data_IF_998968363823
#
_entry.id   IF_998968363823
#
_cell.length_a   1.000
_cell.length_b   1.000
_cell.length_c   1.000
_cell.angle_alpha   90.00
_cell.angle_beta   90.00
_cell.angle_gamma   90.00
#
_symmetry.space_group_name_H-M   'P 1'
#
loop_
_entity.id
_entity.type
_entity.pdbx_description
1 polymer ?
#
# COMPACT_ATOMS: atom_id res chain seq x y z
N UNK A 1 -21.39 24.41 4.90
CA UNK A 1 -20.23 24.96 4.07
C UNK A 1 -20.83 23.54 3.03
N UNK A 2 -20.81 23.87 1.54
CA UNK A 2 -21.65 23.01 0.57
C UNK A 2 -20.61 22.36 -0.32
N UNK A 3 -19.97 20.77 -0.35
CA UNK A 3 -19.06 21.02 -1.38
C UNK A 3 -19.33 21.63 -2.92
N UNK A 4 -18.42 21.33 -3.78
CA UNK A 4 -19.30 21.63 -5.12
C UNK A 4 -19.62 20.73 -6.06
N UNK A 5 -20.58 20.99 -7.07
CA UNK A 5 -21.27 20.32 -7.63
C UNK A 5 -20.43 18.99 -8.60
N UNK A 6 -18.96 19.41 -8.85
CA UNK A 6 -17.58 18.78 -9.36
C UNK A 6 -16.98 18.08 -8.37
N UNK A 7 -17.38 17.75 -6.95
CA UNK A 7 -16.35 17.09 -6.49
C UNK A 7 -16.90 15.60 -6.36
N UNK A 8 -15.91 14.94 -6.44
CA UNK A 8 -15.95 13.20 -7.00
C UNK A 8 -16.26 12.62 -5.45
N UNK A 9 -17.33 12.13 -5.56
CA UNK A 9 -17.74 11.22 -4.60
C UNK A 9 -17.67 9.78 -4.88
N UNK A 10 -17.32 8.92 -3.76
CA UNK A 10 -16.79 7.44 -3.74
C UNK A 10 -16.37 6.81 -3.37
N UNK A 11 -15.69 5.39 -3.48
CA UNK A 11 -15.14 4.64 -2.51
C UNK A 11 -14.25 4.27 -2.71
N UNK A 12 -13.51 3.21 -2.00
CA UNK A 12 -12.56 2.27 -2.29
C UNK A 12 -12.73 1.29 -2.10
N UNK A 13 -11.62 0.93 -3.04
CA UNK A 13 -11.45 -1.09 -2.51
C UNK A 13 -9.74 -1.60 -3.36
N UNK A 14 -9.34 -2.65 -2.81
CA UNK A 14 -8.09 -3.22 -3.44
C UNK A 14 -8.33 -4.51 -4.16
N UNK A 15 -7.65 -4.71 -5.37
CA UNK A 15 -7.41 -5.63 -5.82
C UNK A 15 -7.43 -7.18 -4.97
N UNK A 16 -6.12 -7.19 -4.27
CA UNK A 16 -6.21 -8.26 -3.23
C UNK A 16 -7.36 -8.32 -2.43
N UNK A 17 -8.31 -7.76 -2.51
CA UNK A 17 -9.51 -7.58 -1.29
C UNK A 17 -10.44 -7.89 -1.48
N UNK A 18 -10.93 -7.54 -2.79
CA UNK A 18 -12.30 -7.38 -3.53
C UNK A 18 -12.16 -8.57 -5.02
N UNK A 19 -11.15 -8.89 -5.46
CA UNK A 19 -10.75 -9.74 -7.00
C UNK A 19 -11.38 -10.94 -6.31
N UNK A 20 -11.17 -11.95 -5.82
CA UNK A 20 -10.86 -13.11 -5.97
C UNK A 20 -10.30 -13.80 -6.99
N UNK A 21 -10.26 -14.94 -8.10
CA UNK A 21 -10.01 -15.65 -8.87
C UNK A 21 -8.61 -15.23 -9.01
N UNK A 22 -7.67 -16.37 -7.18
CA UNK A 22 -6.63 -15.68 -7.41
C UNK A 22 -5.33 -16.22 -8.23
N UNK A 23 -6.10 -17.32 -8.94
CA UNK A 23 -5.36 -18.60 -9.47
C UNK A 23 -5.76 -18.86 -10.65
N UNK A 24 -6.81 -17.81 -11.69
CA UNK A 24 -7.40 -17.33 -12.88
C UNK A 24 -6.96 -16.84 -13.65
N UNK A 25 -6.42 -17.80 -14.92
CA UNK A 25 -6.22 -16.41 -16.51
C UNK A 25 -5.01 -16.18 -16.15
N UNK A 26 -3.90 -17.47 -15.61
CA UNK A 26 -2.09 -16.98 -15.75
C UNK A 26 -2.05 -16.21 -14.33
N UNK A 27 -2.71 -15.75 -13.45
CA UNK A 27 -2.25 -14.93 -13.10
C UNK A 27 -1.26 -15.61 -11.32
N UNK A 28 -0.08 -14.71 -11.52
CA UNK A 28 0.80 -15.14 -10.00
C UNK A 28 0.20 -15.09 -9.00
N UNK A 29 0.82 -15.56 -7.51
CA UNK A 29 0.78 -15.36 -6.37
C UNK A 29 0.97 -13.92 -6.16
N UNK A 30 0.26 -13.74 -4.89
CA UNK A 30 1.02 -12.40 -4.07
C UNK A 30 1.01 -12.70 -2.45
N UNK A 31 1.62 -11.94 -1.73
CA UNK A 31 1.45 -12.34 -0.43
C UNK A 31 -0.10 -12.32 0.14
N UNK A 32 -0.85 -11.73 -0.36
CA UNK A 32 -2.20 -11.89 0.22
C UNK A 32 -2.61 -13.91 -0.02
N UNK A 33 -2.31 -14.13 -0.95
CA UNK A 33 -2.95 -15.58 -1.50
C UNK A 33 -2.19 -16.40 -0.79
N UNK A 34 -1.33 -16.62 0.11
CA UNK A 34 -0.69 -17.29 1.25
C UNK A 34 -0.69 -16.98 2.51
N UNK A 35 -1.63 -15.87 2.75
CA UNK A 35 -2.09 -15.14 3.93
C UNK A 35 -3.50 -15.73 4.45
N UNK A 36 -3.01 -16.49 5.21
CA UNK A 36 -4.29 -17.43 6.16
C UNK A 36 -5.93 -16.09 6.51
N UNK A 37 -6.87 -16.75 7.00
CA UNK A 37 -7.87 -16.19 7.87
C UNK A 37 -7.29 -15.51 9.29
N UNK A 38 -7.74 -14.64 10.13
CA UNK A 38 -7.88 -14.78 11.36
C UNK A 38 -9.03 -13.79 11.92
N UNK A 39 -8.82 -13.88 13.39
CA UNK A 39 -10.05 -13.42 14.48
C UNK A 39 -9.21 -12.45 14.88
N UNK A 40 -10.08 -12.01 16.09
CA UNK A 40 -9.67 -10.75 17.46
C UNK A 40 -8.60 -12.03 18.24
N UNK A 41 -9.14 -12.69 18.24
CA UNK A 41 -7.85 -13.75 19.27
C UNK A 41 -7.00 -14.43 18.50
N UNK A 42 -6.69 -14.42 16.63
CA UNK A 42 -5.84 -15.27 16.32
C UNK A 42 -5.29 -14.44 15.01
N UNK A 43 -3.89 -14.14 15.19
CA UNK A 43 -3.29 -13.49 13.99
C UNK A 43 -3.75 -13.83 12.80
N UNK A 44 -3.66 -13.22 11.23
CA UNK A 44 -3.23 -13.80 9.79
C UNK A 44 -1.70 -14.39 10.25
N UNK A 45 -2.33 -15.55 9.07
CA UNK A 45 -0.19 -16.17 9.13
C UNK A 45 -0.12 -16.52 7.89
N UNK A 46 0.67 -16.40 7.27
CA UNK A 46 1.86 -16.70 6.38
C UNK A 46 2.15 -18.22 6.19
N UNK A 47 1.76 -18.71 5.14
CA UNK A 47 1.94 -19.69 4.90
C UNK A 47 3.61 -20.46 3.98
N UNK A 48 3.88 -21.22 4.55
CA UNK A 48 5.51 -21.74 3.62
C UNK A 48 5.45 -23.22 3.51
N UNK A 49 6.85 -24.11 3.14
CA UNK A 49 7.44 -25.09 2.53
C UNK A 49 8.63 -24.87 3.50
N UNK A 50 9.34 -24.89 4.35
CA UNK A 50 10.56 -24.90 4.65
C UNK A 50 11.29 -25.42 4.12
N UNK A 51 12.53 -25.59 4.28
CA UNK A 51 14.23 -26.16 3.40
C UNK A 51 14.06 -28.10 3.57
N UNK A 52 13.42 -28.11 4.48
CA UNK A 52 12.99 -29.95 4.77
C UNK A 52 12.11 -30.19 4.38
N UNK A 53 11.31 -29.49 3.68
CA UNK A 53 9.86 -30.19 3.10
C UNK A 53 8.60 -30.24 3.72
N UNK A 54 9.03 -29.06 5.37
CA UNK A 54 7.73 -29.36 6.12
C UNK A 54 6.48 -27.87 5.90
N UNK A 55 5.15 -28.15 6.10
CA UNK A 55 4.38 -26.88 6.23
C UNK A 55 4.69 -26.15 7.27
N UNK A 56 4.73 -25.19 7.54
CA UNK A 56 5.01 -24.23 8.37
C UNK A 56 4.03 -22.59 8.19
N UNK A 57 3.93 -22.53 9.09
CA UNK A 57 3.31 -20.81 9.12
C UNK A 57 3.77 -20.01 10.26
N UNK A 58 4.11 -18.55 10.09
CA UNK A 58 4.31 -17.50 10.82
C UNK A 58 3.22 -16.25 10.93
N UNK A 59 3.40 -15.75 11.86
CA UNK A 59 2.68 -14.36 11.57
C UNK A 59 3.07 -13.31 10.52
N UNK A 60 2.06 -12.86 10.32
CA UNK A 60 2.05 -12.20 9.11
C UNK A 60 2.69 -10.78 9.05
N UNK A 61 2.51 -10.37 10.48
CA UNK A 61 2.88 -8.77 11.11
C UNK A 61 4.59 -9.11 11.23
N UNK A 62 6.00 -7.95 10.55
CA UNK A 62 6.96 -8.77 10.37
C UNK A 62 7.53 -10.22 10.08
N UNK A 63 6.90 -10.74 9.22
CA UNK A 63 7.32 -12.13 8.67
C UNK A 63 8.36 -11.71 7.36
N UNK A 64 9.43 -12.60 7.57
CA UNK A 64 10.65 -12.78 6.76
C UNK A 64 10.89 -14.37 6.53
N UNK A 65 10.37 -14.55 4.95
CA UNK A 65 11.13 -16.15 4.70
C UNK A 65 12.09 -16.38 5.02
N UNK A 66 11.72 -17.70 5.64
CA UNK A 66 13.71 -18.78 6.27
C UNK A 66 14.04 -18.87 4.98
N UNK A 67 15.53 -19.22 5.37
CA UNK A 67 16.53 -19.52 3.92
C UNK A 67 16.15 -20.54 3.58
N UNK A 68 15.95 -20.90 2.38
CA UNK A 68 15.73 -22.46 1.62
C UNK A 68 14.36 -22.94 1.85
N UNK A 69 13.14 -21.84 2.37
CA UNK A 69 11.97 -21.88 2.67
C UNK A 69 11.36 -20.82 1.14
N UNK A 70 10.27 -21.69 0.62
CA UNK A 70 9.13 -20.96 -0.57
C UNK A 70 7.99 -21.23 -0.06
N UNK A 71 7.16 -20.19 -0.25
CA UNK A 71 5.45 -19.96 -0.36
C UNK A 71 4.82 -20.66 -0.54
N UNK A 72 3.54 -21.22 0.24
CA UNK A 72 2.67 -22.18 -0.59
C UNK A 72 1.47 -22.12 0.35
N UNK A 73 0.48 -22.64 -0.80
CA UNK A 73 -1.23 -22.78 -0.33
C UNK A 73 -1.58 -24.22 0.51
N UNK A 74 -2.02 -24.29 1.26
CA UNK A 74 -2.24 -25.29 1.99
C UNK A 74 -3.82 -25.78 1.91
N UNK A 75 -4.63 -26.90 1.64
CA UNK A 75 -5.43 -27.23 1.29
C UNK A 75 -6.64 -26.91 2.57
N UNK A 76 -5.68 -27.13 3.58
CA UNK A 76 -6.29 -27.25 5.50
C UNK A 76 -6.43 -25.76 6.09
N UNK A 77 -6.01 -24.93 5.48
CA UNK A 77 -6.19 -23.66 5.96
C UNK A 77 -6.87 -22.46 4.61
N UNK A 78 -7.88 -21.49 5.63
CA UNK A 78 -8.65 -20.53 4.86
C UNK A 78 -7.88 -19.13 4.26
N UNK A 79 -8.19 -19.27 3.01
CA UNK A 79 -7.55 -17.98 2.45
C UNK A 79 -8.56 -16.90 1.54
N UNK A 80 -9.40 -15.97 2.98
CA UNK A 80 -10.30 -14.99 2.40
C UNK A 80 -9.95 -14.35 1.28
N UNK A 81 -8.81 -14.30 0.84
CA UNK A 81 -8.84 -13.25 -0.25
C UNK A 81 -8.50 -13.88 -1.53
N UNK A 82 -8.51 -15.59 -1.40
CA UNK A 82 -8.81 -16.29 -2.83
C UNK A 82 -10.21 -16.22 -3.19
N UNK A 83 -10.85 -15.53 -2.87
CA UNK A 83 -13.00 -15.38 -3.46
C UNK A 83 -12.88 -13.86 -3.17
N UNK A 84 -12.59 -13.06 -1.95
CA UNK A 84 -13.22 -11.99 -1.90
C UNK A 84 -14.31 -11.98 -2.14
N UNK A 85 -15.01 -10.73 -2.44
CA UNK A 85 -16.28 -10.75 -3.20
C UNK A 85 -16.29 -11.27 -4.77
N UNK A 86 -15.60 -11.73 -5.31
CA UNK A 86 -15.41 -12.27 -6.59
C UNK A 86 -15.28 -11.32 -7.73
N UNK A 87 -14.97 -9.98 -7.37
CA UNK A 87 -15.63 -8.79 -8.57
C UNK A 87 -14.33 -9.07 -9.76
N UNK A 88 -13.66 -10.24 -9.83
CA UNK A 88 -13.31 -10.58 -11.52
C UNK A 88 -14.11 -11.08 -12.05
N UNK A 89 -15.19 -11.92 -11.54
CA UNK A 89 -16.20 -12.38 -12.28
C UNK A 89 -17.40 -11.61 -12.39
N UNK A 90 -17.85 -10.48 -11.34
CA UNK A 90 -19.01 -9.64 -11.06
C UNK A 90 -18.77 -8.39 -11.09
N UNK A 91 -17.55 -7.92 -11.77
CA UNK A 91 -17.42 -6.29 -11.54
C UNK A 91 -18.92 -5.56 -12.32
N UNK A 92 -18.77 -6.20 -13.31
CA UNK A 92 -20.32 -5.61 -14.14
C UNK A 92 -21.71 -5.37 -13.44
N UNK A 93 -22.33 -5.86 -12.71
CA UNK A 93 -22.96 -6.08 -11.63
C UNK A 93 -22.56 -4.91 -9.90
N UNK A 94 -21.19 -4.97 -10.10
CA UNK A 94 -20.76 -4.40 -8.87
C UNK A 94 -20.92 -3.00 -9.19
N UNK A 95 -20.23 -2.55 -10.72
CA UNK A 95 -20.53 -1.25 -10.95
C UNK A 95 -21.48 -0.74 -11.78
N UNK A 96 -22.64 -1.71 -11.90
CA UNK A 96 -23.91 -0.89 -11.40
C UNK A 96 -24.36 -0.67 -10.28
N UNK A 97 -24.26 -1.44 -9.51
CA UNK A 97 -24.63 -0.96 -7.86
C UNK A 97 -23.97 0.31 -7.77
N UNK A 98 -22.40 0.45 -7.91
CA UNK A 98 -21.76 1.66 -7.32
C UNK A 98 -22.23 2.72 -7.92
N UNK A 99 -22.93 2.72 -9.50
CA UNK A 99 -23.64 3.44 -10.09
C UNK A 99 -24.74 4.05 -9.54
N UNK A 100 -25.55 3.38 -9.12
CA UNK A 100 -26.93 3.33 -8.88
C UNK A 100 -26.71 3.97 -6.94
N UNK A 101 -25.30 4.03 -6.73
CA UNK A 101 -25.13 4.36 -4.72
C UNK A 101 -24.90 6.29 -5.29
N UNK A 102 -24.83 6.25 -6.72
CA UNK A 102 -23.98 7.97 -7.12
C UNK A 102 -23.05 8.26 -7.11
N UNK A 103 -21.62 7.26 -7.34
CA UNK A 103 -20.45 7.43 -6.92
C UNK A 103 -20.37 8.22 -8.31
N UNK A 104 -19.08 9.16 -8.15
CA UNK A 104 -18.84 9.79 -9.41
C UNK A 104 -16.50 9.47 -9.83
N UNK A 105 -16.27 8.91 -8.47
CA UNK A 105 -15.09 8.39 -8.93
C UNK A 105 -14.91 6.90 -8.16
N UNK A 106 -14.19 6.33 -8.38
CA UNK A 106 -13.75 4.79 -7.45
C UNK A 106 -12.64 4.73 -7.90
N UNK A 107 -11.95 4.20 -6.75
CA UNK A 107 -10.33 3.86 -6.02
C UNK A 107 -10.40 2.73 -6.29
N UNK A 108 -9.54 1.43 -7.13
CA UNK A 108 -9.02 0.38 -6.89
C UNK A 108 -7.46 0.30 -7.51
N UNK A 109 -7.21 -1.16 -7.06
CA UNK A 109 -5.95 -1.66 -7.23
C UNK A 109 -5.62 -2.25 -8.91
N UNK A 110 -4.60 -2.57 -9.78
CA UNK A 110 -4.66 -3.56 -10.21
C UNK A 110 -3.13 -4.68 -9.68
N UNK A 111 -3.79 -5.34 -9.85
CA UNK A 111 -2.83 -6.78 -8.85
C UNK A 111 -1.56 -6.73 -9.93
N UNK A 112 -0.47 -6.18 -9.52
CA UNK A 112 1.33 -6.30 -10.98
C UNK A 112 1.02 -8.08 -10.85
N UNK A 113 0.64 -9.13 -10.20
CA UNK A 113 0.93 -10.29 -10.22
C UNK A 113 0.22 -11.19 -11.20
N UNK A 114 -1.12 -10.37 -11.54
CA UNK A 114 -2.09 -10.43 -12.94
C UNK A 114 -1.49 -10.14 -13.99
N UNK A 115 -1.01 -8.98 -13.93
CA UNK A 115 0.23 -8.25 -15.21
C UNK A 115 1.23 -9.01 -15.31
N UNK A 116 2.13 -9.64 -14.80
CA UNK A 116 3.71 -10.30 -14.66
C UNK A 116 3.47 -10.95 -13.54
N UNK A 117 3.10 -12.75 -13.67
CA UNK A 117 2.54 -13.68 -12.88
C UNK A 117 3.79 -13.71 -12.06
N UNK A 118 5.20 -14.07 -12.57
CA UNK A 118 6.24 -13.68 -11.57
C UNK A 118 6.88 -12.49 -11.48
N UNK A 119 6.64 -11.51 -12.04
CA UNK A 119 7.41 -9.99 -11.99
C UNK A 119 8.28 -10.07 -13.48
N UNK A 120 8.79 -10.86 -13.61
CA UNK A 120 10.24 -10.96 -14.56
C UNK A 120 9.97 -11.42 -16.36
N UNK A 121 8.56 -11.50 -16.51
CA UNK A 121 8.13 -12.15 -18.17
C UNK A 121 8.32 -10.59 -18.86
N UNK A 122 8.74 -11.34 -20.52
CA UNK A 122 9.29 -10.48 -21.16
C UNK A 122 7.94 -9.97 -21.85
N UNK A 123 6.92 -10.44 -21.56
CA UNK A 123 5.29 -9.95 -21.96
C UNK A 123 4.59 -10.19 -21.30
N UNK A 124 3.34 -8.86 -20.87
CA UNK A 124 2.67 -8.78 -19.75
C UNK A 124 1.30 -10.13 -20.13
N UNK A 125 0.71 -10.29 -19.22
CA UNK A 125 -0.72 -11.59 -19.20
C UNK A 125 -1.54 -10.92 -20.03
N UNK A 126 -1.27 -11.21 -21.41
CA UNK A 126 -2.98 -10.56 -21.87
C UNK A 126 -4.53 -10.72 -20.82
N UNK A 127 -4.40 -11.65 -20.31
CA UNK A 127 -6.06 -12.03 -19.87
C UNK A 127 -5.98 -10.77 -18.61
N UNK A 128 -4.93 -10.53 -17.97
CA UNK A 128 -4.91 -10.08 -16.86
C UNK A 128 -5.12 -8.23 -17.83
N UNK A 129 -4.68 -7.77 -18.29
CA UNK A 129 -4.50 -6.18 -19.06
C UNK A 129 -6.16 -6.38 -19.90
N UNK A 130 -6.35 -7.16 -20.11
CA UNK A 130 -8.16 -7.40 -21.13
C UNK A 130 -9.02 -7.04 -19.87
N UNK A 131 -8.65 -7.81 -19.18
CA UNK A 131 -9.72 -7.72 -17.12
C UNK A 131 -9.67 -6.05 -16.87
N UNK A 132 -8.86 -5.76 -16.61
CA UNK A 132 -8.46 -4.54 -16.01
C UNK A 132 -9.27 -3.31 -17.35
N UNK A 133 -8.87 -3.41 -18.84
CA UNK A 133 -9.49 -2.78 -19.63
C UNK A 133 -11.27 -2.57 -19.77
N UNK A 134 -11.27 -3.93 -19.44
CA UNK A 134 -13.07 -4.24 -19.14
C UNK A 134 -13.43 -3.39 -18.01
N UNK A 135 -13.12 -3.41 -16.97
CA UNK A 135 -13.68 -2.89 -15.56
C UNK A 135 -13.48 -1.29 -15.75
N UNK A 136 -12.30 -0.51 -16.46
CA UNK A 136 -12.27 0.58 -16.59
C UNK A 136 -13.21 1.59 -17.36
N UNK A 137 -13.36 0.40 -19.04
CA UNK A 137 -14.27 0.78 -19.88
C UNK A 137 -16.11 1.04 -18.86
N UNK A 138 -16.05 -0.33 -18.30
CA UNK A 138 -17.69 -0.31 -17.50
C UNK A 138 -17.42 0.92 -16.95
N UNK A 139 -16.49 0.80 -16.12
CA UNK A 139 -16.51 2.31 -14.66
C UNK A 139 -16.73 3.87 -15.63
N UNK A 140 -15.65 3.66 -17.10
CA UNK A 140 -16.24 4.91 -17.59
C UNK A 140 -17.77 5.07 -18.42
N UNK A 141 -18.17 3.93 -18.84
CA UNK A 141 -19.30 4.00 -19.34
C UNK A 141 -20.57 4.23 -18.15
N UNK A 142 -20.75 3.76 -16.80
CA UNK A 142 -21.23 4.21 -15.92
C UNK A 142 -21.16 5.43 -15.10
N UNK A 143 -20.26 6.49 -15.95
CA UNK A 143 -19.55 7.71 -15.82
C UNK A 143 -19.31 7.67 -14.30
N UNK A 144 -18.30 6.91 -13.99
CA UNK A 144 -17.92 7.13 -12.72
C UNK A 144 -15.92 6.82 -13.34
N UNK A 145 -15.31 7.52 -12.20
CA UNK A 145 -14.19 8.37 -12.66
C UNK A 145 -13.13 7.35 -11.90
N UNK A 146 -11.64 6.63 -12.60
CA UNK A 146 -11.71 5.25 -12.44
C UNK A 146 -10.13 6.32 -11.26
N UNK A 147 -9.54 5.70 -10.34
CA UNK A 147 -8.33 6.41 -9.33
C UNK A 147 -7.84 5.20 -9.59
N UNK A 148 -6.53 4.63 -9.93
CA UNK A 148 -5.90 3.42 -9.62
C UNK A 148 -4.67 3.76 -9.09
N UNK A 149 -4.81 2.33 -7.45
CA UNK A 149 -3.49 2.44 -7.44
C UNK A 149 -2.66 1.92 -8.30
N UNK A 150 -1.81 1.34 -8.29
CA UNK A 150 -0.39 0.91 -9.17
C UNK A 150 0.10 -0.25 -8.90
N UNK A 151 -0.17 -0.16 -7.33
CA UNK A 151 1.00 -1.02 -5.97
C UNK A 151 -0.06 -0.99 -5.00
N UNK A 152 -0.48 -1.65 -4.32
CA UNK A 152 -1.45 -2.14 -3.24
C UNK A 152 -1.19 -3.08 -2.18
N UNK A 153 0.22 -3.18 -2.12
CA UNK A 153 0.63 -4.81 -0.98
C UNK A 153 1.15 -5.56 -1.65
N UNK A 154 0.61 -5.92 -3.22
CA UNK A 154 0.31 -7.23 -4.15
C UNK A 154 2.07 -7.30 -5.19
N UNK A 155 2.87 -7.57 -4.25
CA UNK A 155 4.02 -7.66 -5.34
C UNK A 155 4.21 -8.84 -5.83
N UNK A 156 4.32 -9.72 -7.02
CA UNK A 156 4.60 -10.74 -7.22
C UNK A 156 5.38 -11.95 -6.25
N UNK A 157 4.90 -12.77 -5.37
CA UNK A 157 5.73 -13.58 -4.56
C UNK A 157 6.91 -13.79 -4.90
N UNK A 158 7.04 -14.75 -6.72
CA UNK A 158 7.83 -14.85 -7.06
C UNK A 158 9.58 -14.03 -6.77
N UNK A 159 8.89 -12.95 -7.12
CA UNK A 159 9.87 -11.42 -6.61
C UNK A 159 10.74 -11.82 -5.47
N UNK A 160 9.51 -11.74 -4.30
CA UNK A 160 9.72 -11.32 -3.19
C UNK A 160 10.76 -12.65 -2.36
N UNK A 161 10.36 -13.79 -2.69
CA UNK A 161 10.95 -14.89 -2.55
C UNK A 161 12.72 -14.96 -3.20
N UNK A 162 12.67 -14.11 -4.31
CA UNK A 162 14.14 -14.07 -4.69
C UNK A 162 14.99 -12.74 -4.48
N UNK A 163 14.53 -11.84 -4.17
CA UNK A 163 15.07 -10.73 -3.79
C UNK A 163 14.71 -9.76 -2.22
N UNK A 164 13.78 -10.60 -1.73
CA UNK A 164 12.94 -10.10 -0.72
C UNK A 164 12.68 -8.94 -1.22
N UNK A 165 11.09 -8.29 0.01
CA UNK A 165 10.86 -7.23 -0.11
C UNK A 165 10.70 -5.90 -0.03
N UNK A 166 11.00 -5.54 -1.88
CA UNK A 166 11.73 -4.24 -2.00
C UNK A 166 13.41 -4.15 -1.45
N UNK A 167 13.99 -5.54 -0.93
CA UNK A 167 15.47 -5.25 -0.03
C UNK A 167 16.34 -5.10 -1.55
N UNK A 168 16.32 -4.91 -3.00
CA UNK A 168 16.87 -4.93 -4.24
C UNK A 168 16.67 -4.07 -5.19
N UNK A 169 17.40 -3.24 -5.55
CA UNK A 169 17.81 -2.52 -6.47
C UNK A 169 16.73 -2.33 -7.74
N UNK A 170 17.00 -4.00 -7.89
CA UNK A 170 16.17 -4.71 -9.42
C UNK A 170 14.52 -4.14 -9.01
N UNK A 171 13.74 -4.27 -7.91
CA UNK A 171 12.49 -3.30 -8.33
C UNK A 171 12.34 -2.48 -8.67
N UNK A 172 13.35 -1.40 -8.88
CA UNK A 172 13.09 -0.22 -9.35
C UNK A 172 12.39 -0.49 -10.95
N UNK A 173 13.73 -0.79 -11.76
CA UNK A 173 13.12 -1.25 -12.95
C UNK A 173 12.52 -2.55 -13.41
N UNK A 174 12.03 -3.67 -12.54
CA UNK A 174 10.83 -3.89 -12.61
C UNK A 174 9.75 -3.49 -12.69
N UNK A 175 9.15 -2.41 -11.70
CA UNK A 175 8.58 -1.52 -11.16
C UNK A 175 8.08 0.02 -12.56
N UNK A 176 9.37 0.03 -13.06
CA UNK A 176 9.37 0.57 -14.41
C UNK A 176 8.25 0.17 -15.62
N UNK A 177 8.70 -1.35 -15.63
CA UNK A 177 8.37 -2.43 -16.51
C UNK A 177 7.14 -2.19 -16.53
N UNK A 178 6.67 -2.09 -15.45
CA UNK A 178 5.32 -2.48 -14.90
C UNK A 178 4.08 -1.72 -15.42
N UNK A 179 4.51 -0.09 -14.91
CA UNK A 179 4.16 0.98 -14.88
C UNK A 179 4.09 1.33 -16.65
N UNK A 180 4.98 1.56 -17.39
CA UNK A 180 4.93 1.63 -19.03
C UNK A 180 3.88 0.90 -19.22
N UNK A 181 3.81 -0.92 -18.99
CA UNK A 181 3.02 -1.37 -19.55
C UNK A 181 1.39 -0.54 -19.37
N UNK A 182 0.81 -0.44 -18.33
CA UNK A 182 -0.08 -0.42 -17.58
C UNK A 182 -0.67 0.84 -18.06
N UNK A 183 0.26 2.38 -17.86
CA UNK A 183 0.30 3.34 -18.55
C UNK A 183 -0.43 3.35 -20.10
N UNK A 184 0.70 2.46 -20.90
CA UNK A 184 0.34 2.40 -22.23
C UNK A 184 -1.22 1.81 -23.03
N UNK A 185 -1.65 0.97 -22.11
CA UNK A 185 -2.15 -0.29 -22.14
C UNK A 185 -3.45 0.75 -21.55
N UNK A 186 -3.75 1.42 -20.84
CA UNK A 186 -4.93 1.73 -20.45
C UNK A 186 -4.98 3.36 -20.62
N UNK A 187 -4.33 4.09 -21.56
CA UNK A 187 -3.83 5.38 -21.75
C UNK A 187 -5.56 5.92 -22.83
N UNK A 188 -6.12 7.13 -22.09
CA UNK A 188 -7.34 7.68 -22.34
C UNK A 188 -9.01 6.45 -21.39
N UNK A 189 -8.49 5.48 -21.02
CA UNK A 189 -9.52 4.88 -19.73
C UNK A 189 -9.04 5.59 -18.88
N UNK A 190 -7.97 5.71 -17.97
CA UNK A 190 -7.27 6.19 -16.59
C UNK A 190 -6.44 7.03 -16.93
N UNK A 191 -7.11 8.80 -15.80
CA UNK A 191 -6.18 9.62 -15.70
C UNK A 191 -5.63 9.65 -14.47
N UNK A 192 -6.53 9.16 -13.44
CA UNK A 192 -6.05 9.30 -11.97
C UNK A 192 -4.94 7.98 -11.62
N UNK A 193 -3.71 8.22 -11.57
CA UNK A 193 -3.21 6.98 -10.82
C UNK A 193 -2.18 7.48 -9.19
N UNK A 194 -2.07 6.64 -8.11
CA UNK A 194 -1.03 6.59 -7.62
C UNK A 194 -0.51 5.36 -7.18
N UNK A 195 0.62 6.07 -6.84
CA UNK A 195 2.23 5.21 -7.36
C UNK A 195 2.44 3.94 -6.32
N UNK A 196 2.13 4.33 -4.87
CA UNK A 196 1.99 3.70 -3.70
C UNK A 196 0.76 3.57 -2.82
N UNK A 197 0.18 2.27 -2.66
CA UNK A 197 -0.68 2.82 -1.58
C UNK A 197 -0.35 2.63 0.18
N UNK A 198 -0.08 3.49 0.83
CA UNK A 198 -0.06 4.00 2.34
C UNK A 198 1.67 3.72 2.18
N UNK A 199 2.46 4.45 1.49
CA UNK A 199 4.18 4.10 1.23
C UNK A 199 4.92 4.42 2.53
N UNK A 200 4.16 4.99 3.28
CA UNK A 200 4.49 5.35 4.96
C UNK A 200 4.40 4.35 6.21
N UNK A 201 3.54 2.98 5.70
CA UNK A 201 3.18 1.76 6.33
C UNK A 201 4.70 1.32 6.53
N UNK A 202 5.30 0.73 5.95
CA UNK A 202 6.89 0.32 6.55
C UNK A 202 7.89 0.94 7.41
N UNK A 203 7.52 2.07 7.68
CA UNK A 203 8.06 2.62 9.10
C UNK A 203 6.60 3.51 9.77
N UNK A 204 5.94 3.27 9.43
CA UNK A 204 4.75 3.54 10.73
C UNK A 204 4.15 2.23 11.66
N UNK A 205 4.40 0.96 10.78
CA UNK A 205 4.00 -0.07 11.67
C UNK A 205 5.53 -1.24 12.44
N UNK A 206 6.64 -0.02 12.00
CA UNK A 206 7.60 -0.25 12.95
C UNK A 206 7.50 -0.50 14.57
N UNK A 207 7.89 -1.32 15.50
CA UNK A 207 7.68 -1.03 16.67
C UNK A 207 8.55 -0.16 17.42
N UNK A 208 8.47 1.14 18.24
CA UNK A 208 9.39 1.99 18.87
C UNK A 208 10.65 1.38 19.19
N UNK A 209 10.55 -0.24 19.52
CA UNK A 209 11.73 -0.62 19.91
C UNK A 209 12.53 -1.45 18.87
N UNK A 210 11.69 -1.40 17.77
CA UNK A 210 12.58 -1.98 16.54
C UNK A 210 14.14 -1.99 16.75
N UNK A 211 15.28 -3.00 15.97
CA UNK A 211 16.50 -2.63 15.87
C UNK A 211 17.12 -1.94 14.76
N UNK A 212 18.18 -1.30 15.24
CA UNK A 212 18.75 -0.56 14.03
C UNK A 212 18.37 -1.62 12.64
N UNK A 213 18.46 -2.76 12.42
CA UNK A 213 18.55 -3.27 11.29
C UNK A 213 17.31 -3.60 10.87
N UNK A 214 15.98 -3.48 11.30
CA UNK A 214 14.73 -3.12 11.08
C UNK A 214 14.72 -1.93 10.47
N UNK A 215 15.08 -0.58 10.90
CA UNK A 215 15.09 0.43 10.42
C UNK A 215 15.71 0.37 9.43
N UNK A 216 17.14 0.05 9.28
CA UNK A 216 18.05 0.37 8.15
C UNK A 216 17.08 -0.82 6.94
N UNK A 217 16.52 -1.37 7.12
CA UNK A 217 15.96 -2.30 5.90
C UNK A 217 14.32 -1.32 5.45
N UNK A 218 13.56 -0.38 6.45
CA UNK A 218 12.60 -0.14 6.57
C UNK A 218 12.75 1.10 5.68
N UNK A 219 13.58 1.84 5.97
CA UNK A 219 14.63 2.93 4.90
C UNK A 219 14.69 2.48 3.97
N UNK A 220 15.41 1.85 3.60
CA UNK A 220 16.00 1.27 2.26
C UNK A 220 15.08 0.97 1.74
N UNK A 221 14.14 0.40 1.85
CA UNK A 221 12.87 -0.08 1.23
C UNK A 221 11.91 1.24 0.82
N UNK A 222 11.85 1.67 1.84
CA UNK A 222 11.05 3.34 1.41
C UNK A 222 12.26 3.69 0.36
N UNK A 223 13.56 4.07 0.34
CA UNK A 223 14.42 4.50 -0.48
C UNK A 223 14.05 4.43 -2.23
N UNK A 224 13.57 2.85 -1.96
CA UNK A 224 14.04 2.51 -3.23
C UNK A 224 12.35 2.26 -3.78
N UNK A 225 11.21 2.78 -3.38
CA UNK A 225 10.01 2.96 -3.69
C UNK A 225 10.17 4.57 -4.10
N UNK A 226 10.23 5.44 -3.35
CA UNK A 226 10.23 6.97 -3.68
C UNK A 226 10.88 6.34 -4.89
N UNK A 227 12.11 6.46 -5.73
CA UNK A 227 12.92 6.47 -6.72
C UNK A 227 11.88 5.70 -8.04
N UNK A 228 11.55 4.64 -7.78
CA UNK A 228 10.25 3.83 -8.64
C UNK A 228 9.23 4.61 -8.64
N UNK A 229 8.56 5.27 -7.57
CA UNK A 229 7.17 6.60 -7.65
C UNK A 229 7.87 7.41 -8.98
N UNK A 230 8.89 8.09 -8.29
CA UNK A 230 9.69 9.32 -9.00
C UNK A 230 9.62 8.82 -10.95
N UNK A 231 9.84 7.90 -10.99
CA UNK A 231 10.47 7.25 -12.28
C UNK A 231 8.78 6.71 -12.79
N UNK A 232 7.73 6.59 -11.95
CA UNK A 232 6.90 6.30 -12.42
C UNK A 232 6.08 7.07 -13.21
N UNK A 233 6.04 8.70 -11.98
CA UNK A 233 5.48 10.32 -12.51
C UNK A 233 6.20 10.50 -14.11
N UNK A 234 7.26 10.40 -13.97
CA UNK A 234 7.87 11.13 -15.29
C UNK A 234 7.31 9.86 -16.61
N UNK A 235 7.04 8.83 -16.06
CA UNK A 235 7.34 7.64 -17.50
C UNK A 235 5.29 7.76 -17.60
N UNK A 236 4.62 8.24 -16.65
CA UNK A 236 3.23 8.43 -16.74
C UNK A 236 3.30 9.63 -17.47
N UNK A 237 3.82 10.64 -17.30
CA UNK A 237 3.53 12.20 -18.14
C UNK A 237 4.20 12.16 -19.41
N UNK A 238 5.30 11.54 -19.42
CA UNK A 238 6.21 10.98 -20.82
C UNK A 238 4.89 10.30 -21.94
N UNK A 239 4.15 9.50 -21.44
CA UNK A 239 3.28 8.45 -22.50
C UNK A 239 1.87 9.42 -22.47
N UNK A 240 0.79 10.15 -21.21
CA UNK A 240 0.26 10.50 -21.58
C UNK A 240 0.17 12.01 -20.48
N UNK A 241 0.72 13.47 -20.76
CA UNK A 241 0.59 14.77 -20.10
C UNK A 241 -0.49 15.01 -19.17
N UNK A 242 -1.65 14.42 -19.32
CA UNK A 242 -3.27 14.62 -18.66
C UNK A 242 -3.41 13.63 -17.68
N UNK A 243 -2.33 12.75 -17.87
CA UNK A 243 -1.93 11.92 -16.09
C UNK A 243 -1.90 12.96 -15.21
N UNK A 244 -3.00 12.50 -13.69
CA UNK A 244 -2.82 12.69 -12.79
C UNK A 244 -2.26 12.00 -11.28
N UNK A 245 -0.75 11.75 -11.03
CA UNK A 245 -0.50 11.17 -10.51
C UNK A 245 0.21 11.21 -9.11
N UNK A 246 -0.51 10.58 -8.26
CA UNK A 246 -0.61 10.49 -6.90
C UNK A 246 0.59 10.20 -5.74
N UNK A 247 0.64 10.54 -4.55
CA UNK A 247 0.82 9.83 -3.59
C UNK A 247 0.15 9.31 -2.74
N UNK A 248 -0.16 8.46 -1.68
CA UNK A 248 -1.30 7.94 -0.96
C UNK A 248 -0.52 7.30 0.55
N UNK A 249 -0.79 8.12 1.16
CA UNK A 249 -0.55 8.22 2.59
C UNK A 249 -0.93 7.73 3.62
N UNK A 250 -0.67 6.71 4.61
CA UNK A 250 -1.55 6.38 5.67
C UNK A 250 -1.64 7.68 6.72
N UNK A 251 -2.64 8.22 6.93
CA UNK A 251 -2.55 9.56 7.43
C UNK A 251 -3.05 9.44 8.98
N UNK A 252 -2.64 8.98 9.45
CA UNK A 252 -3.06 8.28 10.86
C UNK A 252 -2.44 10.26 11.96
N UNK A 253 -3.55 10.53 12.27
CA UNK A 253 -3.79 12.25 12.92
C UNK A 253 -2.82 11.40 14.48
N UNK A 254 -1.74 12.64 14.73
CA UNK A 254 -1.38 12.07 16.09
C UNK A 254 -1.47 13.51 16.71
N UNK A 255 -2.01 13.28 18.14
CA UNK A 255 -2.03 14.70 18.94
C UNK A 255 -1.04 14.27 20.47
N UNK A 256 -0.70 15.03 21.08
CA UNK A 256 -0.10 15.09 22.28
C UNK A 256 -1.40 14.72 23.40
N UNK A 257 -1.03 14.17 24.18
CA UNK A 257 -2.15 13.56 25.12
C UNK A 257 -2.32 14.79 26.32
N UNK A 258 -0.64 15.21 26.93
CA UNK A 258 -1.07 16.81 27.30
C UNK A 258 0.19 17.66 27.11
N UNK A 259 -0.19 18.99 27.42
CA UNK A 259 0.49 20.00 27.67
C UNK A 259 2.01 20.23 27.36
N UNK A 260 2.47 18.60 28.12
CA UNK A 260 4.05 18.69 28.39
C UNK A 260 4.89 19.33 27.23
N UNK A 261 5.90 19.69 27.57
CA UNK A 261 6.94 19.66 25.93
C UNK A 261 7.01 18.54 25.52
N UNK A 262 7.40 17.59 26.63
CA UNK A 262 8.23 15.93 25.70
C UNK A 262 7.20 15.62 25.00
N UNK A 263 5.68 15.42 25.72
CA UNK A 263 4.73 15.18 24.80
C UNK A 263 4.59 15.26 23.52
N UNK A 264 4.48 16.92 23.45
CA UNK A 264 4.02 17.39 21.97
C UNK A 264 5.53 17.35 21.27
N UNK A 265 7.06 17.04 21.62
CA UNK A 265 8.46 17.17 21.12
C UNK A 265 7.90 15.82 20.33
N UNK A 266 7.30 14.75 21.13
CA UNK A 266 7.21 13.08 20.98
C UNK A 266 6.21 12.90 19.54
N UNK A 267 5.07 13.78 20.01
CA UNK A 267 3.94 13.84 18.97
C UNK A 267 4.56 14.54 17.49
N UNK A 268 5.43 15.50 17.70
CA UNK A 268 5.99 16.01 16.23
C UNK A 268 7.00 14.60 16.17
N UNK A 269 7.80 14.17 16.78
CA UNK A 269 7.94 12.96 16.12
C UNK A 269 7.83 11.99 15.43
N UNK A 270 6.17 11.96 15.51
CA UNK A 270 5.64 10.69 15.13
C UNK A 270 4.69 11.44 13.61
N UNK A 271 4.72 12.46 13.50
CA UNK A 271 4.55 13.10 12.22
C UNK A 271 5.65 13.24 11.22
N UNK A 272 6.47 13.53 12.01
CA UNK A 272 8.05 13.50 11.07
C UNK A 272 8.44 12.23 10.28
N UNK A 273 7.92 10.74 11.51
CA UNK A 273 8.57 9.99 10.87
C UNK A 273 7.47 9.13 9.70
N UNK A 274 6.10 9.18 10.96
CA UNK A 274 5.28 8.65 9.97
C UNK A 274 4.24 9.41 8.99
N UNK A 275 4.38 10.77 8.79
CA UNK A 275 3.51 11.27 7.63
C UNK A 275 4.86 12.33 6.73
N UNK A 276 5.24 13.13 7.43
CA UNK A 276 6.27 13.78 6.80
C UNK A 276 7.53 13.24 5.63
N UNK A 277 7.71 12.24 6.40
CA UNK A 277 9.03 11.47 5.85
C UNK A 277 8.58 11.34 4.09
N UNK A 278 7.77 10.36 3.88
CA UNK A 278 7.37 10.05 3.08
C UNK A 278 6.51 10.55 1.85
N UNK A 279 5.38 12.08 2.58
CA UNK A 279 4.98 12.84 1.75
C UNK A 279 5.69 13.63 1.30
N UNK A 280 6.66 14.63 2.06
CA UNK A 280 7.71 15.42 1.66
C UNK A 280 8.64 15.10 0.41
N UNK A 281 9.22 13.68 0.46
CA UNK A 281 10.06 13.00 -0.42
C UNK A 281 9.44 12.75 -1.72
N UNK A 282 7.99 12.36 -1.52
CA UNK A 282 7.17 11.97 -2.60
C UNK A 282 6.78 13.96 -3.58
N UNK A 283 5.95 14.56 -2.43
CA UNK A 283 5.65 16.06 -3.11
C UNK A 283 7.04 17.27 -3.31
N UNK A 284 8.07 16.93 -2.90
CA UNK A 284 9.29 17.63 -2.75
C UNK A 284 10.64 17.47 -3.73
N UNK A 285 10.30 16.19 -3.81
CA UNK A 285 11.90 15.43 -5.02
C UNK A 285 12.69 15.34 -3.64
N UNK A 286 12.75 15.38 -2.50
CA UNK A 286 13.92 15.61 -1.64
C UNK A 286 13.67 15.27 -0.05
N UNK A 287 14.89 14.77 0.06
CA UNK A 287 14.58 14.47 1.79
C UNK A 287 14.81 15.58 2.52
N UNK A 288 13.57 15.83 3.56
CA UNK A 288 13.48 16.60 4.27
C UNK A 288 14.61 16.79 5.63
N UNK A 289 15.15 17.89 6.19
CA UNK A 289 15.66 18.34 7.03
C UNK A 289 15.84 17.56 7.88
N UNK A 290 15.17 16.57 8.29
CA UNK A 290 14.66 16.20 9.79
C UNK A 290 15.38 14.32 9.97
N UNK A 291 15.13 14.63 8.45
CA UNK A 291 15.45 12.88 7.69
C UNK A 291 17.10 12.51 8.82
N UNK A 292 17.94 13.15 8.34
CA UNK A 292 19.34 13.52 8.68
C UNK A 292 19.27 12.70 10.45
N UNK A 293 18.44 13.60 11.46
CA UNK A 293 18.15 12.94 12.78
C UNK A 293 17.72 11.32 12.75
N UNK A 294 16.64 11.18 11.81
CA UNK A 294 15.88 9.86 12.14
C UNK A 294 16.54 8.75 12.16
N UNK A 295 18.07 9.14 10.52
CA UNK A 295 18.85 7.90 10.35
C UNK A 295 19.67 8.06 10.99
N UNK A 296 20.34 9.21 11.87
CA UNK A 296 21.21 9.40 12.97
C UNK A 296 20.63 8.09 14.23
N UNK A 297 19.16 8.53 14.64
CA UNK A 297 19.01 7.97 15.81
C UNK A 297 19.08 6.36 15.68
N UNK A 298 18.77 5.66 14.38
CA UNK A 298 19.21 3.83 14.26
C UNK A 298 20.36 3.32 13.58
N UNK A 299 21.35 4.65 13.10
CA UNK A 299 22.18 4.16 12.24
C UNK A 299 22.50 4.13 10.69
N UNK A 300 21.14 4.52 10.50
CA UNK A 300 20.74 3.97 9.37
C UNK A 300 22.01 4.93 8.03
N UNK A 301 22.39 3.92 7.06
CA UNK A 301 23.11 4.00 5.43
C UNK A 301 22.40 3.64 4.73
N UNK A 302 21.98 4.40 4.21
CA UNK A 302 21.29 4.03 2.61
C UNK A 302 22.23 4.21 1.55
N UNK A 303 21.70 3.09 0.37
CA UNK A 303 22.46 2.84 -0.67
C UNK A 303 21.61 3.73 -1.52
N UNK A 304 21.91 5.09 -1.61
CA UNK A 304 21.44 6.23 -2.60
C UNK A 304 22.59 7.37 -3.26
N UNK A 305 22.22 7.10 -4.53
CA UNK A 305 22.86 7.45 -6.00
C UNK A 305 22.42 9.24 -5.81
N UNK A 306 23.62 9.83 -6.52
CA UNK A 306 23.12 10.62 -7.12
C UNK A 306 21.85 11.18 -7.85
N UNK A 307 22.36 9.96 -9.04
CA UNK A 307 20.94 10.14 -9.77
C UNK A 307 19.91 9.38 -9.12
N UNK A 308 19.83 8.95 -8.01
CA UNK A 308 18.41 8.91 -7.40
C UNK A 308 17.81 10.31 -6.99
N UNK A 309 18.96 11.04 -6.55
CA UNK A 309 18.34 12.33 -5.75
C UNK A 309 18.08 13.37 -7.59
N UNK A 310 18.49 12.85 -8.20
CA UNK A 310 18.03 13.32 -9.37
C UNK A 310 16.54 13.22 -10.29
N UNK A 311 16.65 11.91 -9.92
CA UNK A 311 15.05 11.08 -10.70
C UNK A 311 13.98 11.64 -9.17
N UNK A 312 14.19 11.74 -8.01
CA UNK A 312 13.84 12.17 -7.23
C UNK A 312 12.55 13.62 -7.37
N UNK A 313 14.06 14.55 -8.18
CA UNK A 313 13.36 15.67 -8.01
C UNK A 313 12.62 16.20 -9.55
N UNK A 314 12.71 15.16 -10.41
CA UNK A 314 12.02 15.03 -11.51
C UNK A 314 10.69 14.73 -11.75
N UNK A 315 10.46 13.69 -10.82
CA UNK A 315 9.18 13.08 -10.22
C UNK A 315 8.32 13.21 -9.33
N UNK A 316 8.07 14.47 -9.34
CA UNK A 316 7.29 14.98 -7.93
C UNK A 316 6.13 14.51 -8.46
N UNK A 317 5.47 14.34 -7.52
CA UNK A 317 3.31 14.02 -7.87
C UNK A 317 2.41 15.55 -7.71
N UNK A 318 1.58 15.30 -8.66
CA UNK A 318 0.53 16.00 -9.16
C UNK A 318 -0.43 16.12 -7.43
N UNK A 319 -0.44 15.12 -6.71
CA UNK A 319 -1.65 14.99 -5.81
C UNK A 319 -1.14 14.31 -4.83
N UNK A 320 -1.71 15.05 -3.56
CA UNK A 320 -1.48 14.55 -2.42
C UNK A 320 -2.93 13.70 -1.91
N UNK A 321 -2.41 12.42 -1.55
CA UNK A 321 -3.77 11.81 -1.30
C UNK A 321 -3.34 11.26 0.02
N UNK A 322 -4.63 10.60 0.98
CA UNK A 322 -4.36 10.14 2.46
C UNK A 322 -5.33 9.45 2.39
N UNK A 323 -5.27 7.77 3.43
CA UNK A 323 -6.34 7.45 3.88
C UNK A 323 -6.40 7.90 5.49
N UNK A 324 -7.52 8.14 5.51
CA UNK A 324 -8.25 8.75 7.16
C UNK A 324 -8.77 7.79 8.30
N UNK A 325 -8.43 6.97 8.83
CA UNK A 325 -9.48 5.97 9.42
C UNK A 325 -9.56 6.77 10.95
N UNK A 326 -8.32 7.10 11.67
CA UNK A 326 -8.28 7.63 12.74
C UNK A 326 -7.59 8.25 13.22
N UNK A 327 -7.76 8.75 15.02
CA UNK A 327 -6.60 10.05 15.19
C UNK A 327 -6.17 8.99 16.30
N UNK A 328 -5.12 9.39 16.90
CA UNK A 328 -4.54 8.81 17.95
C UNK A 328 -3.75 9.79 19.37
N UNK A 329 -3.53 9.54 20.39
CA UNK A 329 -3.05 10.15 21.58
C UNK A 329 -1.85 9.64 21.43
N UNK A 330 -0.86 10.37 22.02
CA UNK A 330 1.09 10.20 22.25
C UNK A 330 1.31 10.52 23.28
N UNK A 331 1.93 9.69 24.47
CA UNK A 331 2.35 10.20 25.81
C UNK A 331 3.89 9.83 25.86
N UNK A 332 4.74 10.28 26.57
CA UNK A 332 6.07 9.82 26.69
C UNK A 332 5.88 9.25 28.50
N UNK A 333 4.76 9.43 29.17
CA UNK A 333 4.15 9.33 30.30
C UNK A 333 3.84 7.97 30.76
N UNK A 334 4.05 6.83 31.54
CA UNK A 334 3.59 6.15 31.84
C UNK A 334 1.87 6.13 31.71
N UNK A 335 1.12 5.23 31.21
CA UNK A 335 -0.44 5.06 30.90
C UNK A 335 -0.72 4.01 30.29
N UNK A 336 -1.71 3.38 30.93
CA UNK A 336 -2.15 1.64 31.45
C UNK A 336 -3.53 2.06 30.05
N UNK A 337 -4.29 3.34 29.81
CA UNK A 337 -5.66 3.28 29.42
C UNK A 337 -5.04 3.18 28.07
N UNK A 338 -4.81 1.75 27.70
CA UNK A 338 -4.27 1.97 26.01
C UNK A 338 -5.50 1.96 25.03
N UNK A 339 -5.42 2.04 23.42
CA UNK A 339 -6.13 1.76 23.03
C UNK A 339 -5.49 1.01 22.15
N UNK A 340 -6.77 -0.38 21.95
CA UNK A 340 -6.29 -1.59 20.98
C UNK A 340 -7.05 -2.00 20.26
N UNK A 341 -6.56 -2.25 19.04
CA UNK A 341 -7.59 -2.54 17.63
C UNK A 341 -6.92 -2.77 16.46
N UNK A 342 -7.36 -3.75 15.30
CA UNK A 342 -6.93 -3.98 14.07
C UNK A 342 -5.68 -2.80 13.97
N UNK A 343 -5.60 -1.14 14.25
CA UNK A 343 -5.16 -0.39 13.26
C UNK A 343 -5.66 0.64 14.66
N UNK A 344 -5.69 0.37 15.49
CA UNK A 344 -6.05 1.62 16.89
C UNK A 344 -4.65 1.43 17.70
N UNK A 345 -3.55 2.05 17.99
CA UNK A 345 -2.60 1.87 18.56
C UNK A 345 -2.15 2.99 19.55
N UNK A 346 -1.89 3.55 20.74
CA UNK A 346 -1.93 4.84 21.37
C UNK A 346 -2.48 4.81 22.51
N UNK A 347 -2.64 5.78 23.20
CA UNK A 347 -3.18 6.43 24.42
C UNK A 347 -4.50 7.06 24.26
N UNK A 348 -5.65 6.24 25.25
CA UNK A 348 -7.18 7.13 25.03
C UNK A 348 -7.18 8.34 25.15
N UNK A 349 -7.43 8.99 24.53
CA UNK A 349 -8.05 10.87 24.68
C UNK A 349 -9.20 10.83 25.16
N UNK A 350 -9.82 11.77 26.07
CA UNK A 350 -11.12 11.96 26.32
C UNK A 350 -11.87 12.65 24.97
N UNK A 351 -11.51 13.53 24.59
CA UNK A 351 -11.70 14.19 23.36
C UNK A 351 -11.80 13.43 22.36
N UNK A 352 -10.84 12.85 22.18
CA UNK A 352 -11.08 11.93 20.64
C UNK A 352 -11.62 10.53 21.02
N UNK A 353 -12.97 10.72 20.13
CA UNK A 353 -13.54 9.47 19.95
C UNK A 353 -12.87 8.00 18.81
N UNK A 354 -12.51 7.09 19.72
CA UNK A 354 -11.67 6.14 18.79
C UNK A 354 -13.08 5.49 18.37
N UNK A 355 -13.41 6.04 16.48
CA UNK A 355 -13.86 5.42 15.86
C UNK A 355 -13.14 4.33 14.76
N UNK A 356 -13.35 3.01 15.84
CA UNK A 356 -12.50 2.32 14.76
C UNK A 356 -13.43 1.83 13.58
N UNK A 357 -13.04 1.46 12.26
CA UNK A 357 -13.25 0.93 11.52
C UNK A 357 -14.13 -0.34 11.51
N UNK A 358 -13.63 -1.16 12.23
CA UNK A 358 -13.95 -2.36 13.16
C UNK A 358 -15.70 -2.53 13.61
N UNK A 359 -15.77 -1.09 14.55
CA UNK A 359 -16.86 -0.66 14.45
C UNK A 359 -17.99 -0.46 13.40
N UNK A 360 -17.84 0.21 12.27
CA UNK A 360 -18.75 0.46 11.05
C UNK A 360 -18.75 -1.24 10.77
N UNK A 361 -17.83 -1.65 10.66
CA UNK A 361 -17.76 -3.80 9.75
C UNK A 361 -19.07 -4.18 11.05
N UNK A 362 -19.07 -4.09 12.04
CA UNK A 362 -20.13 -5.20 13.08
C UNK A 362 -21.61 -4.51 12.42
N UNK A 363 -21.65 -3.68 11.58
CA UNK A 363 -22.98 -3.17 11.78
C UNK A 363 -23.24 -3.99 9.90
N UNK A 364 -21.82 -4.00 9.10
CA UNK A 364 -22.16 -4.61 7.78
C UNK A 364 -22.58 -6.22 7.55
N UNK A 365 -22.50 -7.21 8.75
CA UNK A 365 -22.37 -8.29 8.93
C UNK A 365 -23.93 -8.54 9.78
#
# INVERSE_FOLDING_TARGET
MKFSEDFYWGGAVAANQCEGAWNVDGRGMARTDVTTGGTVNTPRMVTFIDKDGNKQKLPNHGFKLPEGAHFAVFDDELYPNHDGIDFYHHYKEDIALLKEMGFKMFRLSISWSRIYPTGEEEKPNQAGLDFYRNVFTELRNAGIEPLVSIWHFDTPLALEEKYGDWLDRKYIALYEKYVTTIFNEYKGLVKYWLTFNEINNTINFLPDNASDEAYQEAYQHLHYQFVASARAVQIGHEIDPENKIGCMICGITYYPLTSDPEDILFNRSKWEKGIFYCGDVQCKGKYPTFTKRLWKEHNVQLDITEQDLEELKKGTVDMYTFSYYMSQAVTTHKNDDTVSGNMSFGVRNPYLESVSYTHLRAHET
#
